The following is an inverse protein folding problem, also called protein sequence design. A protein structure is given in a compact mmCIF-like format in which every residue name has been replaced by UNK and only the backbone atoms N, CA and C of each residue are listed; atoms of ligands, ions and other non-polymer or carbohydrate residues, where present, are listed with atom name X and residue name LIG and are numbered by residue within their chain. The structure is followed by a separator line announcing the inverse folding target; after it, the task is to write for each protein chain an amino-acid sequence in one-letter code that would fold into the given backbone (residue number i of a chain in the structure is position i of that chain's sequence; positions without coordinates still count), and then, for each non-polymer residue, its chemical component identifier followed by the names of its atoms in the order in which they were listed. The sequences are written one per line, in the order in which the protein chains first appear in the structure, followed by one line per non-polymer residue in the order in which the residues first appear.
data_IF_447121507970
#
_entry.id   IF_447121507970
#
_cell.length_a   1.000
_cell.length_b   1.000
_cell.length_c   1.000
_cell.angle_alpha   90.00
_cell.angle_beta   90.00
_cell.angle_gamma   90.00
#
_symmetry.space_group_name_H-M   'P 1'
#
loop_
_entity.id
_entity.type
_entity.pdbx_description
1 polymer ?
#
# COMPACT_ATOMS: atom_id res chain seq x y z
N UNK A 1 33.04 -0.12 -2.96
CA UNK A 1 32.80 -1.09 -2.62
C UNK A 1 32.04 -2.03 -3.30
N UNK A 2 32.93 -3.03 -4.00
CA UNK A 2 32.43 -3.96 -4.97
C UNK A 2 32.31 -5.49 -4.24
N UNK A 3 31.12 -5.44 -4.11
CA UNK A 3 30.80 -7.38 -3.08
C UNK A 3 30.61 -8.33 -4.57
N UNK A 4 31.92 -8.85 -4.23
CA UNK A 4 32.23 -10.72 -5.49
C UNK A 4 31.36 -11.34 -4.22
N UNK A 5 30.33 -11.78 -4.77
CA UNK A 5 29.81 -13.48 -4.44
C UNK A 5 30.59 -14.81 -5.13
N UNK A 6 31.52 -15.28 -4.59
CA UNK A 6 32.47 -15.96 -5.01
C UNK A 6 31.64 -17.67 -4.60
N UNK A 7 31.47 -18.32 -5.91
CA UNK A 7 30.69 -19.49 -5.59
C UNK A 7 31.64 -20.86 -5.31
N UNK A 8 31.86 -21.24 -3.93
CA UNK A 8 33.11 -22.35 -3.52
C UNK A 8 31.88 -23.40 -3.58
N UNK A 9 33.00 -24.39 -4.27
CA UNK A 9 32.09 -25.88 -4.52
C UNK A 9 32.01 -26.48 -2.97
N UNK A 10 30.67 -26.59 -3.19
CA UNK A 10 30.62 -27.53 -2.00
C UNK A 10 29.89 -27.09 -0.65
N UNK A 11 29.15 -25.79 -0.81
CA UNK A 11 28.77 -25.07 -0.23
C UNK A 11 27.51 -25.85 0.75
N UNK A 12 26.88 -25.72 -0.43
CA UNK A 12 25.35 -27.04 0.40
C UNK A 12 25.65 -28.05 0.03
N UNK A 13 25.69 -29.07 0.68
CA UNK A 13 25.69 -30.86 0.35
C UNK A 13 23.94 -30.94 -0.34
N UNK A 14 24.19 -32.15 -0.82
CA UNK A 14 22.84 -32.85 -1.67
C UNK A 14 21.60 -32.79 -0.77
N UNK A 15 22.21 -33.53 0.91
CA UNK A 15 20.73 -33.64 1.55
C UNK A 15 20.41 -32.03 2.48
N UNK A 16 20.94 -31.03 2.56
CA UNK A 16 20.85 -29.89 2.46
C UNK A 16 19.56 -29.30 1.57
N UNK A 17 19.79 -29.19 0.15
CA UNK A 17 19.49 -28.98 -0.79
C UNK A 17 18.23 -29.44 -1.10
N UNK A 18 17.85 -31.18 -0.56
CA UNK A 18 16.61 -31.95 -0.32
C UNK A 18 15.96 -31.36 0.60
N UNK A 19 16.48 -31.16 1.96
CA UNK A 19 15.85 -30.44 2.81
C UNK A 19 15.05 -29.09 2.39
N UNK A 20 16.26 -28.01 1.81
CA UNK A 20 15.66 -27.10 1.61
C UNK A 20 14.59 -27.04 0.69
N UNK A 21 14.29 -27.33 -0.42
CA UNK A 21 13.38 -27.82 -1.06
C UNK A 21 11.68 -28.24 -0.56
N UNK A 22 11.86 -29.28 0.85
CA UNK A 22 11.15 -29.63 1.74
C UNK A 22 10.55 -28.55 2.55
N UNK A 23 11.21 -27.77 2.75
CA UNK A 23 11.18 -26.70 3.71
C UNK A 23 10.42 -25.59 2.85
N UNK A 24 10.85 -25.68 1.76
CA UNK A 24 9.94 -24.05 0.88
C UNK A 24 8.78 -24.93 0.83
N UNK A 25 8.63 -26.21 -0.19
CA UNK A 25 7.09 -26.74 -0.14
C UNK A 25 6.60 -26.32 1.42
N UNK A 26 7.07 -26.63 2.34
CA UNK A 26 6.26 -26.21 3.50
C UNK A 26 5.87 -24.97 4.49
N UNK A 27 6.66 -23.99 4.05
CA UNK A 27 6.40 -22.92 3.85
C UNK A 27 5.37 -21.73 3.00
N UNK A 28 5.52 -22.37 2.19
CA UNK A 28 4.95 -21.84 0.67
C UNK A 28 3.59 -21.15 1.18
N UNK A 29 2.80 -21.45 1.61
CA UNK A 29 1.52 -21.14 2.18
C UNK A 29 1.36 -20.09 2.98
N UNK A 30 2.87 -19.90 4.35
CA UNK A 30 2.85 -18.78 4.89
C UNK A 30 3.38 -17.44 4.70
N UNK A 31 4.18 -18.01 3.37
CA UNK A 31 4.81 -17.06 2.83
C UNK A 31 4.45 -16.35 1.70
N UNK A 32 3.28 -16.87 0.74
CA UNK A 32 1.98 -15.94 0.32
C UNK A 32 1.09 -15.58 1.17
N UNK A 33 0.78 -16.06 2.50
CA UNK A 33 -0.24 -15.10 3.72
C UNK A 33 0.63 -13.92 3.95
N UNK A 34 1.74 -14.00 4.44
CA UNK A 34 2.96 -13.31 5.18
C UNK A 34 2.39 -11.85 3.60
N UNK A 35 3.67 -12.53 2.75
CA UNK A 35 3.07 -11.40 1.08
C UNK A 35 2.03 -10.82 0.82
N UNK A 36 1.39 -11.38 1.40
CA UNK A 36 -0.14 -11.08 1.15
C UNK A 36 -0.72 -9.69 1.82
N UNK A 37 -0.34 -10.31 3.14
CA UNK A 37 -0.88 -9.13 4.29
C UNK A 37 0.02 -7.93 4.18
N UNK A 38 1.41 -8.25 3.66
CA UNK A 38 1.80 -7.11 3.56
C UNK A 38 1.71 -6.02 2.38
N UNK A 39 1.40 -6.61 1.24
CA UNK A 39 0.78 -6.25 0.12
C UNK A 39 -0.52 -5.15 0.46
N UNK A 40 -1.02 -5.42 1.34
CA UNK A 40 -2.36 -5.20 1.70
C UNK A 40 -1.96 -3.87 2.54
N UNK A 41 -0.90 -3.89 3.45
CA UNK A 41 -0.37 -2.79 4.31
C UNK A 41 0.42 -1.71 3.40
N UNK A 42 1.46 -1.68 2.88
CA UNK A 42 1.96 -1.44 1.98
C UNK A 42 0.66 -0.77 0.83
N UNK A 43 -0.63 -1.11 0.30
CA UNK A 43 -1.10 -0.51 -0.63
C UNK A 43 -1.85 0.41 0.02
N UNK A 44 -2.23 0.01 1.49
CA UNK A 44 -3.13 1.38 2.33
C UNK A 44 -2.42 2.41 2.38
N UNK A 45 -0.97 2.05 3.13
CA UNK A 45 -0.03 3.49 3.34
C UNK A 45 -0.04 4.11 1.90
N UNK A 46 0.11 3.60 0.67
CA UNK A 46 0.27 4.61 -0.50
C UNK A 46 -0.49 5.07 -0.77
N UNK A 47 -2.18 4.36 -0.63
CA UNK A 47 -3.12 5.20 -0.95
C UNK A 47 -2.98 6.20 -0.17
N UNK A 48 -3.06 6.22 1.23
CA UNK A 48 -3.31 7.52 2.51
C UNK A 48 -1.93 8.69 1.83
N UNK A 49 -0.89 8.00 1.37
CA UNK A 49 0.20 9.04 1.25
C UNK A 49 -0.41 9.65 -0.27
N UNK A 50 -0.86 9.39 -1.51
CA UNK A 50 -1.23 9.57 -2.53
C UNK A 50 -2.08 10.55 -2.28
N UNK A 51 -2.84 10.32 -1.72
CA UNK A 51 -4.36 11.15 -1.33
C UNK A 51 -3.64 12.45 -0.46
N UNK A 52 -3.31 12.68 0.09
CA UNK A 52 -2.27 13.72 0.64
C UNK A 52 -1.37 14.64 -0.02
N UNK A 53 -1.01 14.04 -0.93
CA UNK A 53 -0.02 14.71 -2.04
C UNK A 53 -1.13 15.10 -3.26
N UNK A 54 -2.55 14.27 -3.33
CA UNK A 54 -3.22 14.86 -4.50
C UNK A 54 -4.24 16.13 -3.79
N UNK A 55 -4.45 16.23 -2.66
CA UNK A 55 -4.50 17.12 -1.91
C UNK A 55 -3.51 18.75 -1.82
N UNK A 56 -2.54 18.42 -2.23
CA UNK A 56 -1.84 19.11 -1.97
C UNK A 56 -1.31 19.56 -3.11
N UNK A 57 -1.96 18.71 -4.50
CA UNK A 57 -1.43 19.62 -5.61
C UNK A 57 -2.48 21.11 -5.92
N UNK A 58 -1.30 22.14 -6.39
CA UNK A 58 -2.03 23.43 -6.37
C UNK A 58 -2.91 23.58 -7.50
N UNK A 59 -3.21 22.81 -8.72
CA UNK A 59 -4.17 22.56 -9.44
C UNK A 59 -5.45 22.40 -8.75
N UNK A 60 -5.39 21.04 -8.12
CA UNK A 60 -6.54 20.57 -7.20
C UNK A 60 -6.82 21.64 -6.08
N UNK A 61 -6.32 22.08 -5.35
CA UNK A 61 -6.46 22.80 -4.49
C UNK A 61 -7.79 24.16 -4.22
N UNK A 62 -7.69 24.27 -5.13
CA UNK A 62 -8.87 25.52 -5.75
C UNK A 62 -10.07 24.94 -6.00
N UNK A 63 -10.27 23.68 -6.20
CA UNK A 63 -11.49 22.62 -6.53
C UNK A 63 -11.70 21.72 -5.84
N UNK A 64 -10.95 21.94 -4.36
CA UNK A 64 -11.91 20.74 -3.41
C UNK A 64 -12.22 21.51 -2.87
N UNK A 65 -13.05 21.59 -1.77
CA UNK A 65 -13.49 22.58 -0.66
C UNK A 65 -12.89 22.67 0.70
N UNK A 66 -12.81 23.50 1.76
CA UNK A 66 -11.38 23.32 2.48
C UNK A 66 -12.22 22.46 3.66
N UNK A 67 -13.47 22.20 3.88
CA UNK A 67 -13.97 21.10 4.18
C UNK A 67 -13.98 19.69 4.10
N UNK A 68 -13.84 19.50 3.02
CA UNK A 68 -13.49 18.19 2.18
C UNK A 68 -12.18 17.87 2.12
N UNK A 69 -11.34 18.63 1.66
CA UNK A 69 -9.81 18.49 2.14
C UNK A 69 -9.51 18.19 3.40
N UNK A 70 -10.22 19.21 4.67
CA UNK A 70 -9.74 18.50 5.84
C UNK A 70 -10.60 16.98 6.35
N UNK A 71 -11.57 16.62 5.89
CA UNK A 71 -11.96 15.67 6.11
C UNK A 71 -11.00 14.60 5.37
N UNK A 72 -10.50 14.83 4.66
CA UNK A 72 -9.82 13.99 3.68
C UNK A 72 -8.11 13.88 4.56
N UNK A 73 -7.60 14.89 4.94
CA UNK A 73 -6.32 15.15 5.91
C UNK A 73 -6.59 14.24 7.09
N UNK A 74 -7.68 14.34 7.71
CA UNK A 74 -7.96 14.39 8.89
C UNK A 74 -7.97 12.50 8.70
N UNK A 75 -8.64 12.24 8.28
CA UNK A 75 -8.99 10.47 7.51
C UNK A 75 -7.50 9.86 7.04
N UNK A 76 -7.09 10.32 6.24
CA UNK A 76 -5.69 9.80 5.96
C UNK A 76 -4.45 9.64 6.85
N UNK A 77 -4.47 10.98 8.46
CA UNK A 77 -3.94 10.77 9.49
C UNK A 77 -4.30 9.86 9.99
N UNK A 78 -5.62 9.85 10.39
CA UNK A 78 -6.11 8.61 11.16
C UNK A 78 -5.35 7.16 10.72
N UNK A 79 -5.77 6.78 9.32
CA UNK A 79 -5.07 5.46 9.15
C UNK A 79 -3.50 6.04 9.07
N UNK A 80 -3.07 6.56 8.31
CA UNK A 80 -1.35 6.42 8.90
C UNK A 80 -0.67 6.07 10.37
N UNK A 81 -1.68 6.90 11.23
CA UNK A 81 -1.43 6.72 12.74
C UNK A 81 -1.89 5.17 13.55
N UNK A 82 -3.06 4.77 12.77
CA UNK A 82 -3.65 3.53 12.98
C UNK A 82 -2.22 2.31 11.92
N UNK A 83 -1.89 2.46 11.00
CA UNK A 83 -0.96 1.77 10.95
C UNK A 83 0.66 1.72 11.20
N UNK A 84 0.59 3.04 11.90
CA UNK A 84 1.82 3.04 12.84
C UNK A 84 1.52 2.24 14.09
N UNK A 85 0.85 2.14 14.58
CA UNK A 85 0.57 0.91 15.83
C UNK A 85 0.07 -0.31 15.23
N UNK A 86 -0.65 -0.74 14.19
CA UNK A 86 -0.80 -1.96 13.59
C UNK A 86 -0.21 -2.64 12.88
N UNK A 87 1.25 -2.23 12.90
CA UNK A 87 2.26 -2.95 11.93
C UNK A 87 2.38 -4.79 11.74
N UNK A 88 1.73 -5.34 12.45
CA UNK A 88 1.31 -6.79 12.60
C UNK A 88 -0.31 -6.94 12.46
N UNK A 89 -0.90 -6.50 12.03
CA UNK A 89 -2.45 -6.59 11.59
C UNK A 89 -2.61 -7.24 10.67
N UNK A 90 -3.79 -7.83 10.64
CA UNK A 90 -4.20 -9.05 9.27
C UNK A 90 -4.62 -8.43 8.49
N UNK A 91 -4.30 -9.49 7.23
CA UNK A 91 -4.73 -8.70 6.22
C UNK A 91 -6.61 -7.79 5.98
N UNK A 92 -7.41 -8.78 6.66
CA UNK A 92 -8.91 -7.89 6.14
C UNK A 92 -9.07 -7.00 7.23
N UNK A 93 -8.04 -6.59 8.23
CA UNK A 93 -8.22 -5.40 9.04
C UNK A 93 -7.20 -4.43 7.91
N UNK A 94 -6.12 -4.35 7.13
CA UNK A 94 -5.85 -3.78 6.05
C UNK A 94 -6.66 -3.01 5.39
N UNK A 95 -7.28 -3.95 4.36
CA UNK A 95 -8.74 -4.30 3.76
C UNK A 95 -10.22 -3.55 3.88
N UNK A 96 -10.48 -3.31 5.55
CA UNK A 96 -11.12 -2.87 5.69
C UNK A 96 -11.03 -1.31 6.13
N UNK A 97 -9.66 -1.23 6.42
CA UNK A 97 -9.39 0.38 6.63
C UNK A 97 -8.86 0.78 5.39
N UNK A 98 -8.46 0.45 4.21
CA UNK A 98 -8.68 0.90 2.82
C UNK A 98 -9.95 1.43 2.47
N UNK A 99 -10.71 0.06 2.82
CA UNK A 99 -12.45 0.78 2.50
C UNK A 99 -12.83 1.77 3.17
N UNK A 100 -12.75 2.13 4.38
CA UNK A 100 -13.06 3.04 5.14
C UNK A 100 -12.10 4.45 4.59
N UNK A 101 -11.25 4.47 4.32
CA UNK A 101 -10.58 5.25 3.70
C UNK A 101 -11.10 6.29 2.42
N UNK A 102 -11.52 4.96 1.20
CA UNK A 102 -11.81 5.09 -0.14
C UNK A 102 -13.48 5.50 0.29
N UNK A 103 -14.09 5.36 1.35
CA UNK A 103 -15.34 5.78 1.50
C UNK A 103 -15.47 7.21 1.77
N UNK A 104 -14.53 7.52 2.20
CA UNK A 104 -14.17 9.26 2.51
C UNK A 104 -13.54 9.97 1.02
N UNK A 105 -12.60 9.33 0.28
CA UNK A 105 -12.07 10.04 -0.60
C UNK A 105 -13.26 9.78 -1.85
N UNK A 106 -13.74 8.82 -2.25
CA UNK A 106 -14.36 8.71 -3.36
C UNK A 106 -15.72 9.48 -4.00
N UNK A 107 -16.29 10.01 -3.06
CA UNK A 107 -17.47 11.02 -3.13
C UNK A 107 -16.70 12.30 -4.03
N UNK A 108 -15.62 12.70 -2.95
CA UNK A 108 -14.59 14.09 -2.97
C UNK A 108 -14.21 14.24 -4.37
N UNK A 109 -13.19 12.66 -4.63
CA UNK A 109 -12.76 12.90 -5.69
C UNK A 109 -13.85 12.66 -7.19
N UNK A 110 -14.80 12.09 -6.99
CA UNK A 110 -16.00 12.00 -7.61
C UNK A 110 -16.45 13.31 -8.37
N UNK A 111 -16.76 14.57 -7.17
CA UNK A 111 -16.70 15.67 -7.85
C UNK A 111 -16.28 16.40 -8.14
N UNK A 112 -14.46 16.14 -7.71
CA UNK A 112 -13.64 16.87 -8.42
C UNK A 112 -13.26 16.71 -9.97
N UNK A 113 -13.49 15.31 -10.29
CA UNK A 113 -13.26 14.84 -11.79
C UNK A 113 -14.30 15.30 -12.70
N UNK A 114 -16.12 15.44 -11.68
CA UNK A 114 -17.28 15.75 -12.83
C UNK A 114 -17.29 17.37 -12.44
N UNK A 115 -16.71 18.43 -11.12
CA UNK A 115 -16.57 19.62 -11.86
C UNK A 115 -15.11 19.92 -12.20
N UNK A 116 -14.20 19.12 -13.03
CA UNK A 116 -13.21 19.12 -13.99
C UNK A 116 -13.15 18.92 -15.43
N UNK A 117 -14.64 18.37 -15.63
CA UNK A 117 -14.67 17.81 -17.23
C UNK A 117 -14.65 18.96 -18.03
N UNK A 118 -13.71 18.87 -18.47
CA UNK A 118 -13.32 20.34 -19.37
C UNK A 118 -12.14 20.28 -19.82
N UNK A 119 -11.35 18.73 -19.73
CA UNK A 119 -10.36 18.37 -19.77
C UNK A 119 -9.77 17.21 -19.96
N UNK A 120 -10.12 16.22 -20.59
CA UNK A 120 -9.75 14.67 -20.76
C UNK A 120 -8.10 14.77 -21.42
N UNK A 121 -7.16 14.24 -21.03
CA UNK A 121 -5.94 14.53 -21.75
C UNK A 121 -6.54 13.05 -22.61
N UNK A 122 -6.99 13.35 -23.72
CA UNK A 122 -6.68 11.73 -25.02
C UNK A 122 -5.44 11.17 -24.93
N UNK A 123 -5.84 9.80 -24.72
CA UNK A 123 -5.49 8.75 -25.03
C UNK A 123 -6.05 7.97 -26.05
#
# INVERSE_FOLDING_TARGET
NKITITNDKGRLSKDEIEKMVADAEKFKAEDEAQKERVGSKNALESYAFNMKQTLDDEKLKDKISADDRKTIEDKCDEILRWLDSNQTAEKDEFEHQQKELEKVCNPIITKLYQGGAGGAPGG
#
